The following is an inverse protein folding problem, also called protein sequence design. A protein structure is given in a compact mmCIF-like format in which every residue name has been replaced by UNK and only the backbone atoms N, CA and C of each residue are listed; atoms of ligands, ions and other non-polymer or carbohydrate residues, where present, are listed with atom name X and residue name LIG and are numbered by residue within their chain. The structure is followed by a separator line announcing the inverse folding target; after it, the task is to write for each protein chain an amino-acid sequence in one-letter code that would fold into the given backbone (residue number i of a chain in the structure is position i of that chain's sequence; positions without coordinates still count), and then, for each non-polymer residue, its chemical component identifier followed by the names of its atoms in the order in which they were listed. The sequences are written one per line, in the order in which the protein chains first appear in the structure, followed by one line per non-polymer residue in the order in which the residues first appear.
data_IF_987314949880
#
_entry.id   IF_987314949880
#
_cell.length_a   1.000
_cell.length_b   1.000
_cell.length_c   1.000
_cell.angle_alpha   90.00
_cell.angle_beta   90.00
_cell.angle_gamma   90.00
#
_symmetry.space_group_name_H-M   'P 1'
#
loop_
_entity.id
_entity.type
_entity.pdbx_description
1 polymer ?
#
# COMPACT_ATOMS: atom_id res chain seq x y z
N UNK A 1 -3.28 -5.07 1.46
CA UNK A 1 -2.83 -4.76 3.07
C UNK A 1 -2.04 -3.46 2.93
N UNK A 2 -2.19 -2.69 4.02
CA UNK A 2 -1.91 -1.04 4.11
C UNK A 2 -0.92 -1.26 5.12
N UNK A 3 0.10 -1.63 4.94
CA UNK A 3 1.46 -1.41 6.36
C UNK A 3 1.60 -0.18 6.50
N UNK A 4 0.65 0.17 7.89
CA UNK A 4 1.38 1.30 8.06
C UNK A 4 2.36 1.25 9.10
N UNK A 5 3.59 1.93 8.41
CA UNK A 5 4.79 2.08 9.09
C UNK A 5 4.78 2.94 10.11
N UNK A 6 5.64 2.47 11.19
CA UNK A 6 5.50 2.29 12.80
C UNK A 6 7.33 3.24 12.73
N UNK A 7 7.60 4.18 13.59
CA UNK A 7 8.68 4.71 13.49
C UNK A 7 9.05 4.63 15.43
N UNK A 8 9.63 4.31 16.21
CA UNK A 8 10.21 4.33 17.41
C UNK A 8 11.48 5.72 17.40
N UNK A 9 11.75 6.25 18.39
CA UNK A 9 12.46 7.39 18.26
C UNK A 9 13.09 7.65 19.52
N UNK A 10 14.26 6.87 19.91
CA UNK A 10 14.85 7.08 21.34
C UNK A 10 15.38 8.75 21.88
N UNK A 11 14.67 9.74 22.51
CA UNK A 11 15.15 10.98 22.78
C UNK A 11 16.25 11.28 23.81
N UNK A 12 16.67 11.62 24.18
CA UNK A 12 17.85 11.78 25.18
C UNK A 12 18.10 13.05 25.74
N UNK A 13 18.20 13.67 26.36
CA UNK A 13 17.77 14.74 27.53
C UNK A 13 19.07 14.90 28.94
N UNK A 14 20.11 15.73 28.50
CA UNK A 14 20.96 15.65 29.13
C UNK A 14 21.40 17.33 29.64
N UNK A 15 21.78 17.28 31.02
CA UNK A 15 22.22 18.94 31.56
C UNK A 15 23.78 18.71 31.94
N UNK A 16 23.73 18.14 31.55
CA UNK A 16 25.28 17.54 32.29
C UNK A 16 26.09 17.09 33.60
N UNK A 17 24.99 16.85 33.96
CA UNK A 17 24.96 16.30 35.10
C UNK A 17 23.94 15.03 35.52
N UNK A 18 22.78 14.61 34.96
CA UNK A 18 21.79 14.24 34.50
C UNK A 18 21.60 13.75 33.30
N UNK A 19 21.20 12.85 32.91
CA UNK A 19 20.80 11.88 31.49
C UNK A 19 19.27 11.47 31.83
N UNK A 20 18.56 11.80 31.22
CA UNK A 20 17.04 11.09 30.88
C UNK A 20 16.65 10.65 29.30
N UNK A 21 15.97 9.84 29.23
CA UNK A 21 15.77 9.06 27.75
C UNK A 21 13.99 8.88 28.00
N UNK A 22 13.09 9.42 26.72
CA UNK A 22 12.22 9.12 26.53
C UNK A 22 11.68 7.62 25.38
N UNK A 23 10.91 7.40 24.75
CA UNK A 23 10.55 7.03 23.37
C UNK A 23 9.53 7.03 22.91
N UNK A 24 9.77 8.50 21.57
CA UNK A 24 8.22 8.95 21.00
C UNK A 24 8.14 7.75 19.63
N UNK A 25 6.98 7.36 19.62
CA UNK A 25 6.40 6.52 18.62
C UNK A 25 5.77 7.61 17.54
N UNK A 26 6.08 7.41 16.46
CA UNK A 26 5.39 8.01 15.26
C UNK A 26 4.54 7.32 14.48
N UNK A 27 3.36 7.57 14.20
CA UNK A 27 2.46 6.48 13.58
C UNK A 27 2.50 7.23 11.99
N UNK A 28 2.35 6.50 10.69
CA UNK A 28 2.20 7.23 9.80
C UNK A 28 1.26 7.17 9.19
N UNK A 29 0.16 8.00 9.26
CA UNK A 29 -1.36 7.89 8.46
C UNK A 29 -1.00 7.67 6.90
N UNK A 30 -1.57 6.28 6.42
CA UNK A 30 -1.65 5.61 4.74
C UNK A 30 -2.67 6.80 4.43
N UNK A 31 -2.13 7.51 4.06
CA UNK A 31 -3.15 8.05 2.88
C UNK A 31 -3.21 7.61 1.23
N UNK A 32 -4.98 7.43 1.10
CA UNK A 32 -4.86 7.22 -0.69
C UNK A 32 -4.21 8.12 -1.56
N UNK A 33 -3.08 8.06 -2.09
CA UNK A 33 -2.48 8.63 -2.97
C UNK A 33 -1.71 7.54 -3.77
N UNK A 34 -1.61 6.65 -4.01
CA UNK A 34 -1.65 5.58 -5.09
C UNK A 34 -2.34 5.69 -5.92
N UNK A 35 -2.48 6.00 -7.03
CA UNK A 35 -3.65 5.68 -8.36
C UNK A 35 -3.29 4.22 -8.40
N UNK A 36 -4.15 4.02 -9.02
CA UNK A 36 -4.98 2.67 -9.20
C UNK A 36 -3.99 1.90 -10.65
N UNK A 37 -3.09 0.77 -10.84
CA UNK A 37 -2.21 0.61 -11.95
C UNK A 37 -2.66 -0.69 -12.36
N UNK A 38 -3.23 -1.22 -13.33
CA UNK A 38 -3.31 -1.72 -14.02
C UNK A 38 -2.06 -2.84 -14.12
N UNK A 39 -2.32 -4.28 -14.56
CA UNK A 39 -1.23 -5.41 -14.16
C UNK A 39 0.02 -5.19 -15.52
N UNK A 40 -1.14 -4.92 -16.95
CA UNK A 40 -0.67 -5.05 -18.44
C UNK A 40 -1.31 -3.77 -18.59
N UNK A 41 -0.31 -3.36 -19.41
CA UNK A 41 -0.83 -2.00 -20.76
C UNK A 41 -1.95 -2.23 -21.86
N UNK A 42 -2.01 -3.97 -22.24
CA UNK A 42 -3.23 -4.13 -22.68
C UNK A 42 -3.45 -5.89 -22.22
N UNK A 43 -4.75 -6.12 -22.08
CA UNK A 43 -5.43 -7.15 -21.98
C UNK A 43 -6.57 -7.69 -23.37
N UNK A 44 -5.87 -8.76 -23.79
CA UNK A 44 -6.23 -9.60 -25.07
C UNK A 44 -7.25 -10.84 -24.60
N UNK A 45 -8.95 -10.54 -25.40
CA UNK A 45 -9.48 -11.23 -25.02
C UNK A 45 -10.03 -12.25 -26.31
N UNK A 46 -10.80 -12.65 -26.18
CA UNK A 46 -11.61 -13.74 -27.41
C UNK A 46 -12.92 -14.06 -27.46
N UNK A 47 -13.70 -14.35 -27.78
CA UNK A 47 -15.53 -14.65 -27.77
C UNK A 47 -16.16 -14.86 -29.40
N UNK A 48 -16.77 -15.89 -29.36
CA UNK A 48 -17.62 -16.73 -29.98
C UNK A 48 -18.73 -15.48 -30.64
N UNK A 49 -19.07 -15.47 -31.25
CA UNK A 49 -20.05 -14.68 -31.57
C UNK A 49 -21.53 -15.42 -31.30
N UNK A 50 -21.22 -16.71 -31.31
CA UNK A 50 -22.79 -17.14 -30.72
C UNK A 50 -23.01 -18.03 -29.27
N UNK A 51 -21.99 -16.90 -28.69
CA UNK A 51 -21.73 -17.50 -27.16
C UNK A 51 -23.57 -17.29 -26.16
N UNK A 52 -24.08 -18.24 -26.08
CA UNK A 52 -25.05 -17.72 -25.24
C UNK A 52 -24.81 -17.82 -23.48
N UNK A 53 -25.45 -16.95 -23.09
CA UNK A 53 -25.21 -16.92 -21.68
C UNK A 53 -24.99 -15.19 -21.13
N UNK A 54 -24.48 -14.57 -20.24
CA UNK A 54 -24.08 -13.24 -19.42
C UNK A 54 -22.36 -13.61 -20.16
N UNK A 55 -22.00 -11.95 -20.40
CA UNK A 55 -20.52 -11.71 -21.17
C UNK A 55 -19.53 -11.68 -20.52
N UNK A 56 -19.51 -12.41 -19.61
CA UNK A 56 -17.68 -11.72 -18.48
C UNK A 56 -16.94 -12.66 -19.40
N UNK A 57 -15.83 -12.31 -20.53
CA UNK A 57 -14.92 -12.77 -21.75
C UNK A 57 -13.77 -13.04 -20.53
N UNK A 58 -13.17 -14.05 -20.30
CA UNK A 58 -11.60 -14.46 -19.39
C UNK A 58 -10.68 -13.41 -20.31
N UNK A 59 -9.64 -13.12 -19.32
CA UNK A 59 -8.43 -12.53 -20.45
C UNK A 59 -7.96 -13.37 -21.10
N UNK A 60 -7.07 -13.73 -22.36
CA UNK A 60 -6.18 -14.06 -22.57
C UNK A 60 -4.82 -13.79 -21.88
N UNK A 61 -4.49 -14.62 -21.12
CA UNK A 61 -2.90 -14.60 -20.53
C UNK A 61 -1.37 -14.07 -21.16
#
# INVERSE_FOLDING_TARGET
MFLLVQYELTLVASDSLNEQSTTVVVNIADVNDLQPVFESPVYTAEMDEEHPGPHPVRLLE
#
